data_IF_107807513687
#
_entry.id   IF_107807513687
#
_cell.length_a   1.000
_cell.length_b   1.000
_cell.length_c   1.000
_cell.angle_alpha   90.00
_cell.angle_beta   90.00
_cell.angle_gamma   90.00
#
_symmetry.space_group_name_H-M   'P 1'
#
loop_
_entity.id
_entity.type
_entity.pdbx_description
1 polymer ?
#
# COMPACT_ATOMS: atom_id res chain seq x y z
N UNK A 1 -33.09 -0.97 11.18
CA UNK A 1 -31.82 0.05 11.18
C UNK A 1 -30.88 -0.07 9.82
N UNK A 2 -29.99 0.65 9.20
CA UNK A 2 -28.78 0.00 8.85
C UNK A 2 -27.86 -0.01 9.75
N UNK A 3 -26.66 -0.38 9.75
CA UNK A 3 -25.64 -0.11 10.88
C UNK A 3 -24.42 0.43 10.33
N UNK A 4 -23.61 1.45 10.55
CA UNK A 4 -22.49 2.05 9.57
C UNK A 4 -21.25 1.64 10.39
N UNK A 5 -20.60 1.01 9.44
CA UNK A 5 -19.07 -0.44 9.60
C UNK A 5 -19.63 -1.66 9.27
N UNK A 6 -18.67 -2.48 9.38
CA UNK A 6 -18.68 -3.77 9.30
C UNK A 6 -18.00 -4.32 11.23
N UNK A 7 -18.12 -5.72 11.30
CA UNK A 7 -17.50 -6.11 12.43
C UNK A 7 -15.77 -6.69 12.30
N UNK A 8 -15.22 -6.87 13.02
CA UNK A 8 -14.24 -7.83 13.26
C UNK A 8 -14.56 -8.99 14.17
N UNK A 9 -14.08 -10.54 13.40
CA UNK A 9 -13.94 -10.96 14.06
C UNK A 9 -13.31 -11.81 15.05
N UNK A 10 -12.57 -11.64 16.79
CA UNK A 10 -11.18 -11.95 16.76
C UNK A 10 -11.82 -13.96 17.15
N UNK A 11 -11.03 -14.49 16.67
CA UNK A 11 -10.64 -16.01 17.03
C UNK A 11 -9.50 -16.13 18.14
N UNK A 12 -10.10 -17.26 18.92
CA UNK A 12 -8.95 -18.25 19.92
C UNK A 12 -9.45 -18.96 19.65
N UNK A 13 -8.44 -20.09 19.95
CA UNK A 13 -8.46 -21.72 19.85
C UNK A 13 -8.16 -22.37 20.73
N UNK A 14 -8.58 -23.42 21.64
CA UNK A 14 -8.10 -24.58 22.00
C UNK A 14 -8.44 -25.75 21.51
N UNK A 15 -7.17 -26.29 21.13
CA UNK A 15 -7.18 -27.82 21.36
C UNK A 15 -7.26 -28.59 22.35
N UNK A 16 -8.26 -29.95 22.25
CA UNK A 16 -8.51 -31.23 23.35
C UNK A 16 -8.44 -32.06 21.87
N UNK A 17 -7.93 -33.43 22.43
CA UNK A 17 -7.68 -34.67 21.87
C UNK A 17 -9.05 -35.00 20.43
N UNK A 18 -7.82 -34.06 19.21
CA UNK A 18 -8.30 -34.12 17.87
C UNK A 18 -9.32 -32.78 17.88
N UNK A 19 -9.80 -32.23 18.80
CA UNK A 19 -11.12 -31.09 18.41
C UNK A 19 -10.80 -29.53 18.72
N UNK A 20 -11.30 -28.82 17.74
CA UNK A 20 -10.63 -27.86 18.05
C UNK A 20 -11.75 -26.57 18.04
N UNK A 21 -11.50 -26.53 19.58
CA UNK A 21 -13.08 -25.57 19.80
C UNK A 21 -12.48 -23.80 19.27
N UNK A 22 -13.07 -22.95 18.92
CA UNK A 22 -13.31 -21.74 18.16
C UNK A 22 -14.31 -21.26 19.12
N UNK A 23 -13.49 -19.83 20.04
CA UNK A 23 -14.35 -18.77 20.69
C UNK A 23 -14.17 -17.89 19.72
N UNK A 24 -15.28 -17.48 18.94
CA UNK A 24 -15.02 -15.86 18.61
C UNK A 24 -16.27 -15.11 18.52
N UNK A 25 -15.29 -13.62 19.15
CA UNK A 25 -16.02 -12.67 19.59
C UNK A 25 -16.16 -11.45 18.35
N UNK A 26 -17.32 -10.74 18.89
CA UNK A 26 -17.73 -9.75 17.25
C UNK A 26 -17.43 -8.56 18.29
N UNK A 27 -16.99 -7.73 17.16
CA UNK A 27 -17.18 -5.91 17.96
C UNK A 27 -16.95 -5.01 16.45
N UNK A 28 -17.57 -4.08 16.49
CA UNK A 28 -17.18 -3.52 15.39
C UNK A 28 -15.64 -3.08 15.34
N UNK A 29 -15.13 -2.81 13.41
CA UNK A 29 -13.76 -2.22 13.30
C UNK A 29 -13.58 -1.36 12.86
N UNK A 30 -13.17 -0.62 13.52
CA UNK A 30 -12.76 1.16 13.73
C UNK A 30 -11.52 1.41 13.34
N UNK A 31 -10.80 1.85 12.24
CA UNK A 31 -9.53 1.82 11.41
C UNK A 31 -8.72 2.33 12.28
N UNK A 32 -8.81 3.62 13.06
CA UNK A 32 -8.04 4.41 13.76
C UNK A 32 -7.48 3.46 15.23
N UNK A 33 -8.21 2.64 15.42
CA UNK A 33 -7.80 1.64 16.72
C UNK A 33 -8.77 2.02 17.70
N UNK A 34 -9.84 3.23 17.73
CA UNK A 34 -10.31 3.57 19.16
C UNK A 34 -10.98 2.63 19.37
N UNK A 35 -11.66 2.88 20.77
CA UNK A 35 -12.98 1.73 21.53
C UNK A 35 -14.46 2.37 20.62
N UNK A 36 -15.06 0.75 20.97
CA UNK A 36 -16.49 1.05 20.17
C UNK A 36 -17.11 1.27 21.27
N UNK A 37 -17.81 2.24 21.33
CA UNK A 37 -18.39 2.91 22.48
C UNK A 37 -19.66 2.53 22.24
N UNK A 38 -20.59 2.47 20.77
CA UNK A 38 -21.60 1.91 20.65
C UNK A 38 -21.92 0.03 20.33
N UNK A 39 -21.03 -0.34 20.19
CA UNK A 39 -21.56 -1.94 20.77
C UNK A 39 -21.99 -2.63 19.75
N UNK A 40 -22.37 -2.15 18.12
CA UNK A 40 -22.87 -2.53 17.43
C UNK A 40 -22.89 -4.30 17.32
N UNK A 41 -24.07 -4.70 16.81
CA UNK A 41 -23.85 -6.71 16.76
C UNK A 41 -24.65 -6.21 15.49
N UNK A 42 -24.09 -7.21 14.62
CA UNK A 42 -24.54 -8.07 13.57
C UNK A 42 -24.74 -9.41 13.51
N UNK A 43 -25.67 -9.62 12.85
CA UNK A 43 -26.12 -10.74 12.34
C UNK A 43 -25.14 -11.55 11.43
N UNK A 44 -24.25 -12.38 11.72
CA UNK A 44 -22.79 -12.66 10.56
C UNK A 44 -23.03 -14.29 10.53
N UNK A 45 -23.18 -14.74 9.21
CA UNK A 45 -23.38 -16.13 8.30
C UNK A 45 -21.89 -16.58 8.71
N UNK A 46 -20.93 -16.73 9.70
CA UNK A 46 -20.01 -17.73 10.09
C UNK A 46 -19.90 -18.68 9.21
N UNK A 47 -18.44 -18.92 7.90
CA UNK A 47 -18.14 -20.18 7.11
C UNK A 47 -16.79 -20.36 7.72
N UNK A 48 -16.64 -21.22 8.27
CA UNK A 48 -15.11 -21.89 7.99
C UNK A 48 -14.38 -23.35 7.38
N UNK A 49 -13.33 -23.23 6.74
CA UNK A 49 -13.08 -24.28 6.17
C UNK A 49 -11.92 -24.22 6.80
N UNK A 50 -10.93 -25.90 6.76
CA UNK A 50 -10.07 -26.45 6.97
C UNK A 50 -8.89 -27.19 6.21
N UNK A 51 -8.34 -27.58 6.52
CA UNK A 51 -7.24 -28.62 5.51
C UNK A 51 -7.35 -29.36 5.02
N UNK A 52 -8.61 -30.26 5.71
CA UNK A 52 -9.22 -31.38 4.63
C UNK A 52 -10.11 -31.17 4.20
N UNK A 53 -10.67 -29.94 4.36
CA UNK A 53 -11.68 -29.73 3.53
C UNK A 53 -11.51 -27.87 2.72
N UNK A 54 -10.31 -27.66 2.02
CA UNK A 54 -9.47 -26.27 1.89
C UNK A 54 -9.95 -25.75 0.73
N UNK A 55 -11.96 -26.46 -0.41
CA UNK A 55 -12.44 -25.77 -1.13
C UNK A 55 -13.76 -25.74 -1.14
N UNK A 56 -14.05 -26.07 0.40
CA UNK A 56 -15.41 -26.33 0.28
C UNK A 56 -15.90 -25.35 1.95
N UNK A 57 -17.09 -25.20 2.26
CA UNK A 57 -17.52 -25.19 3.78
C UNK A 57 -17.21 -26.34 4.44
N UNK A 58 -16.59 -26.41 5.56
CA UNK A 58 -16.34 -27.33 6.90
C UNK A 58 -17.64 -27.14 8.29
N UNK A 59 -17.64 -26.08 8.20
CA UNK A 59 -18.82 -25.58 8.95
C UNK A 59 -19.02 -24.48 8.39
N UNK A 60 -20.59 -23.94 8.43
CA UNK A 60 -21.26 -22.42 8.59
C UNK A 60 -22.56 -22.77 10.05
N UNK A 61 -22.40 -21.13 10.37
CA UNK A 61 -23.23 -20.91 11.51
C UNK A 61 -23.55 -20.01 11.65
N UNK A 62 -24.94 -19.46 11.70
CA UNK A 62 -25.00 -18.11 12.21
C UNK A 62 -24.92 -17.03 13.87
N UNK A 63 -23.86 -16.57 13.59
CA UNK A 63 -23.22 -15.38 15.13
C UNK A 63 -24.44 -14.41 15.10
N UNK A 64 -25.87 -15.02 16.08
CA UNK A 64 -26.69 -13.92 16.43
C UNK A 64 -26.28 -13.23 18.06
N UNK A 65 -24.69 -13.86 18.26
CA UNK A 65 -24.63 -12.93 20.25
C UNK A 65 -23.64 -12.30 19.96
N UNK A 66 -22.66 -11.82 20.90
CA UNK A 66 -22.03 -10.98 20.96
C UNK A 66 -20.64 -12.39 20.77
N UNK A 67 -20.39 -13.08 21.06
CA UNK A 67 -19.69 -14.59 21.33
C UNK A 67 -20.61 -15.57 21.39
N UNK A 68 -19.55 -16.43 20.00
CA UNK A 68 -19.75 -17.92 20.03
C UNK A 68 -18.85 -18.81 20.62
N UNK A 69 -18.93 -19.82 20.54
CA UNK A 69 -18.27 -21.00 20.44
C UNK A 69 -18.72 -22.28 19.24
N UNK A 70 -17.41 -22.38 18.59
CA UNK A 70 -17.44 -23.51 17.28
C UNK A 70 -16.87 -24.58 17.92
N UNK A 71 -16.91 -25.94 17.81
CA UNK A 71 -16.10 -27.02 18.08
C UNK A 71 -16.27 -27.58 16.64
N UNK A 72 -15.01 -27.97 16.13
CA UNK A 72 -14.61 -28.62 15.01
C UNK A 72 -14.31 -30.03 15.45
N UNK A 73 -14.54 -31.17 15.10
CA UNK A 73 -14.33 -32.38 15.30
C UNK A 73 -12.92 -32.67 14.14
N UNK A 74 -12.04 -33.97 14.56
CA UNK A 74 -11.14 -34.63 13.76
C UNK A 74 -9.61 -33.59 13.27
N UNK A 75 -9.88 -32.51 13.98
CA UNK A 75 -8.96 -31.38 13.32
C UNK A 75 -7.43 -32.06 13.80
N UNK A 76 -6.49 -32.24 13.46
CA UNK A 76 -5.10 -32.47 13.83
C UNK A 76 -4.80 -31.00 14.72
N UNK A 77 -3.76 -31.14 15.47
CA UNK A 77 -2.74 -30.12 16.12
C UNK A 77 -2.63 -28.89 15.05
N UNK A 78 -1.93 -29.29 14.03
CA UNK A 78 -0.90 -28.64 13.38
C UNK A 78 -1.88 -28.20 12.21
N UNK A 79 -3.19 -28.42 12.08
CA UNK A 79 -3.93 -28.36 10.71
C UNK A 79 -4.22 -26.55 10.82
N UNK A 80 -4.28 -26.53 9.80
CA UNK A 80 -4.98 -25.08 10.19
C UNK A 80 -6.72 -24.59 9.39
N UNK A 81 -7.14 -24.15 10.03
CA UNK A 81 -8.58 -23.49 9.68
C UNK A 81 -8.37 -22.33 9.25
N UNK A 82 -9.47 -21.69 9.04
CA UNK A 82 -9.83 -20.18 8.30
C UNK A 82 -11.18 -19.76 8.09
N UNK A 83 -11.68 -18.85 8.52
CA UNK A 83 -13.19 -18.55 8.38
C UNK A 83 -13.50 -17.53 7.31
N UNK A 84 -14.53 -17.44 6.82
CA UNK A 84 -14.95 -16.50 5.92
C UNK A 84 -14.26 -17.23 4.57
N UNK A 85 -14.94 -18.30 4.22
CA UNK A 85 -14.41 -19.10 2.70
C UNK A 85 -14.52 -18.15 1.65
N UNK A 86 -14.08 -17.97 0.91
CA UNK A 86 -13.91 -17.28 -0.59
C UNK A 86 -13.88 -15.98 0.47
N UNK A 87 -13.50 -15.45 1.01
CA UNK A 87 -14.17 -14.23 1.92
C UNK A 87 -15.38 -13.74 1.14
N UNK A 88 -16.77 -14.12 1.41
CA UNK A 88 -17.86 -13.50 0.70
C UNK A 88 -18.60 -12.65 2.09
N UNK A 89 -18.19 -12.99 3.11
CA UNK A 89 -18.96 -12.33 4.55
C UNK A 89 -18.26 -10.90 4.71
N UNK A 90 -19.11 -9.86 4.68
CA UNK A 90 -18.39 -8.90 4.87
C UNK A 90 -18.40 -8.43 6.44
N UNK A 91 -17.01 -9.18 6.44
CA UNK A 91 -16.37 -9.02 8.06
C UNK A 91 -14.83 -9.39 7.60
N UNK A 92 -14.04 -8.55 9.06
CA UNK A 92 -12.17 -8.94 8.92
C UNK A 92 -12.31 -10.41 10.66
N UNK A 93 -10.94 -10.92 9.85
CA UNK A 93 -10.82 -11.79 11.42
C UNK A 93 -9.38 -11.78 11.84
N UNK A 94 -9.34 -11.24 12.80
CA UNK A 94 -8.17 -11.77 13.81
C UNK A 94 -7.81 -13.35 14.19
N UNK A 95 -6.68 -13.91 14.06
CA UNK A 95 -6.46 -14.66 15.09
C UNK A 95 -5.51 -14.49 15.57
N UNK A 96 -4.63 -15.64 16.73
CA UNK A 96 -3.71 -15.20 17.32
C UNK A 96 -2.51 -15.83 16.61
N UNK A 97 -1.41 -15.10 16.98
CA UNK A 97 0.22 -15.12 16.22
C UNK A 97 -0.14 -16.43 15.48
N UNK A 98 -0.24 -17.60 16.15
CA UNK A 98 0.09 -19.09 15.90
C UNK A 98 -0.66 -19.67 15.06
N UNK A 99 -2.27 -19.45 15.41
CA UNK A 99 -3.16 -20.08 14.23
C UNK A 99 -3.11 -19.25 13.16
N UNK A 100 -2.57 -17.78 12.78
CA UNK A 100 -2.29 -17.11 11.72
C UNK A 100 -0.79 -17.77 11.32
N UNK A 101 -0.47 -18.04 11.48
CA UNK A 101 1.36 -18.78 11.23
C UNK A 101 0.95 -20.13 10.79
N UNK A 102 -0.41 -20.73 11.34
CA UNK A 102 -0.64 -22.58 10.18
C UNK A 102 -0.64 -21.97 9.22
N UNK A 103 -1.69 -20.44 8.78
CA UNK A 103 -1.73 -20.08 7.19
C UNK A 103 -0.59 -19.84 6.56
N UNK A 104 0.67 -20.31 6.96
CA UNK A 104 1.86 -19.94 6.28
C UNK A 104 1.77 -21.30 4.92
N UNK A 105 1.90 -22.24 5.46
CA UNK A 105 2.06 -23.71 4.75
C UNK A 105 0.93 -23.69 3.22
N UNK A 106 -0.51 -23.35 3.71
CA UNK A 106 -1.21 -23.44 2.63
C UNK A 106 -1.03 -21.66 1.98
N UNK A 107 -0.73 -21.21 2.06
CA UNK A 107 -0.60 -20.15 1.53
C UNK A 107 0.52 -20.23 0.53
N UNK A 108 1.88 -20.51 0.63
CA UNK A 108 2.98 -20.88 0.33
C UNK A 108 2.34 -22.13 -1.21
N UNK A 109 1.78 -23.15 -0.73
CA UNK A 109 1.61 -23.90 -1.72
C UNK A 109 0.42 -23.63 -2.18
N UNK A 110 -0.25 -22.81 -2.20
CA UNK A 110 -1.37 -22.50 -3.05
C UNK A 110 -2.94 -23.24 -2.68
N UNK A 111 -2.91 -24.13 -1.25
CA UNK A 111 -3.79 -24.67 -0.70
C UNK A 111 -5.49 -23.82 -1.00
N UNK A 112 -5.48 -22.96 -0.36
CA UNK A 112 -6.58 -21.98 -0.40
C UNK A 112 -6.32 -20.98 -1.55
N UNK A 113 -8.05 -20.74 -2.00
CA UNK A 113 -7.97 -19.53 -3.37
C UNK A 113 -7.57 -18.48 -3.02
N UNK A 114 -7.10 -17.98 -4.42
CA UNK A 114 -6.44 -16.58 -4.43
C UNK A 114 -7.30 -15.58 -3.86
N UNK A 115 -8.54 -15.73 -4.07
CA UNK A 115 -9.41 -14.70 -3.41
C UNK A 115 -9.58 -14.66 -1.29
N UNK A 116 -9.33 -15.38 -0.61
CA UNK A 116 -8.73 -16.03 0.98
C UNK A 116 -7.13 -15.70 0.93
N UNK A 117 -5.83 -16.13 0.14
CA UNK A 117 -5.09 -15.51 -0.09
C UNK A 117 -4.95 -14.12 0.02
N UNK A 118 -5.85 -13.30 -1.01
CA UNK A 118 -5.45 -11.84 -0.70
C UNK A 118 -6.23 -11.76 0.01
N UNK A 119 -7.35 -11.85 1.10
CA UNK A 119 -8.20 -11.07 2.29
C UNK A 119 -7.44 -11.82 3.65
N UNK A 120 -6.63 -12.94 3.75
CA UNK A 120 -5.77 -12.68 4.67
C UNK A 120 -4.79 -11.93 4.86
N UNK A 121 -3.73 -11.43 3.86
CA UNK A 121 -3.38 -10.39 3.99
C UNK A 121 -3.68 -9.35 4.11
N UNK A 122 -4.66 -8.79 3.22
CA UNK A 122 -5.83 -7.22 3.69
C UNK A 122 -6.23 -7.23 4.79
N UNK A 123 -6.52 -8.65 5.54
CA UNK A 123 -7.60 -8.54 7.18
C UNK A 123 -5.85 -8.14 7.88
N UNK A 124 -4.69 -8.98 7.65
CA UNK A 124 -3.71 -8.83 8.54
C UNK A 124 -3.27 -7.13 8.68
N UNK A 125 -3.10 -6.81 7.57
CA UNK A 125 -2.41 -5.23 7.01
C UNK A 125 -3.34 -4.16 7.89
N UNK A 126 -4.36 -4.28 7.93
CA UNK A 126 -5.82 -3.41 8.45
C UNK A 126 -5.94 -3.73 9.58
N UNK A 127 -5.78 -4.62 10.65
CA UNK A 127 -5.61 -4.96 11.71
C UNK A 127 -4.00 -4.42 12.48
N UNK A 128 -2.83 -4.52 11.73
CA UNK A 128 -1.88 -4.01 11.85
C UNK A 128 -1.87 -2.68 11.98
N UNK A 129 -2.39 -1.57 10.98
CA UNK A 129 -3.02 -0.23 11.41
C UNK A 129 -4.03 0.18 11.75
N UNK A 130 -4.93 -0.36 12.16
CA UNK A 130 -5.74 -0.42 13.75
C UNK A 130 -4.93 -0.78 15.30
N UNK A 131 -4.08 -1.27 15.04
CA UNK A 131 -3.48 -1.69 16.42
C UNK A 131 -3.93 -3.34 17.00
N UNK A 132 -4.79 -4.09 16.09
CA UNK A 132 -5.05 -5.02 16.69
C UNK A 132 -3.70 -6.31 15.84
N UNK A 133 -3.08 -6.26 15.19
CA UNK A 133 -2.65 -7.38 15.37
C UNK A 133 -0.83 -6.78 14.77
N UNK A 134 0.40 -7.36 15.37
CA UNK A 134 1.91 -7.04 15.10
C UNK A 134 1.84 -7.15 13.42
N UNK A 135 2.43 -5.94 12.79
CA UNK A 135 2.87 -5.84 12.05
C UNK A 135 4.43 -7.14 11.90
N UNK A 136 4.92 -7.07 12.74
CA UNK A 136 5.76 -8.55 12.50
C UNK A 136 5.34 -9.69 12.08
N UNK A 137 4.00 -10.09 12.30
CA UNK A 137 2.92 -11.04 12.18
C UNK A 137 2.98 -10.80 10.71
N UNK A 138 2.49 -9.82 9.91
CA UNK A 138 2.31 -9.11 8.39
C UNK A 138 3.29 -9.98 7.87
N UNK A 139 4.68 -8.97 7.94
CA UNK A 139 5.80 -9.37 7.07
C UNK A 139 6.29 -11.07 7.72
N UNK A 140 5.74 -11.83 8.59
CA UNK A 140 6.15 -12.90 8.43
C UNK A 140 4.95 -13.91 7.52
N UNK A 141 3.52 -13.28 7.44
CA UNK A 141 3.09 -14.53 6.45
C UNK A 141 3.33 -13.85 5.06
N UNK A 142 3.82 -12.32 5.12
CA UNK A 142 3.89 -12.08 3.43
C UNK A 142 4.91 -12.86 2.87
N UNK A 143 6.06 -13.38 3.86
CA UNK A 143 7.22 -14.33 3.11
C UNK A 143 6.41 -15.27 2.43
N UNK A 144 5.60 -16.22 2.61
CA UNK A 144 4.57 -17.24 2.48
C UNK A 144 3.86 -16.66 0.80
N UNK A 145 4.13 -15.38 0.30
CA UNK A 145 3.34 -14.89 -1.27
C UNK A 145 4.48 -15.28 -2.04
N UNK A 146 6.00 -15.67 -1.22
CA UNK A 146 7.49 -15.19 -2.44
C UNK A 146 7.35 -15.74 -3.71
N UNK A 147 6.34 -17.36 -3.65
CA UNK A 147 5.72 -17.98 -5.18
C UNK A 147 4.58 -17.44 -5.86
N UNK A 148 3.89 -16.77 -5.36
CA UNK A 148 2.52 -16.34 -5.22
C UNK A 148 2.32 -15.96 -7.03
N UNK A 149 1.57 -16.20 -8.03
CA UNK A 149 1.50 -15.85 -9.21
C UNK A 149 -0.31 -15.12 -9.97
N UNK A 150 -1.03 -14.92 -8.60
CA UNK A 150 -2.25 -14.21 -8.77
C UNK A 150 -1.67 -12.37 -8.76
N UNK A 151 -2.30 -12.43 -10.12
CA UNK A 151 -2.28 -10.76 -10.15
C UNK A 151 -2.91 -9.63 -8.62
N UNK A 152 -4.52 -10.29 -8.23
CA UNK A 152 -4.67 -9.72 -8.09
C UNK A 152 -4.65 -9.87 -6.39
N UNK A 153 -3.70 -11.07 -5.96
CA UNK A 153 -3.10 -11.21 -4.62
C UNK A 153 -1.81 -10.14 -4.62
N UNK A 154 -1.27 -9.98 -5.51
CA UNK A 154 -0.01 -9.08 -5.88
C UNK A 154 -0.28 -7.73 -5.65
N UNK A 155 -1.18 -7.51 -6.24
CA UNK A 155 -1.90 -6.08 -6.34
C UNK A 155 -1.86 -5.59 -4.95
N UNK A 156 -2.82 -6.30 -4.15
CA UNK A 156 -2.90 -6.27 -2.80
C UNK A 156 -1.98 -5.79 -1.89
N UNK A 157 -0.85 -7.22 -2.02
CA UNK A 157 0.15 -6.74 -1.53
C UNK A 157 1.36 -5.51 -1.42
N UNK A 158 1.59 -5.13 -3.34
CA UNK A 158 1.88 -4.15 -3.51
C UNK A 158 1.31 -2.90 -2.57
N UNK A 159 0.16 -2.76 -2.90
CA UNK A 159 -0.53 -1.84 -2.47
C UNK A 159 0.01 -1.04 -0.74
N UNK A 160 -0.55 -2.24 -0.18
CA UNK A 160 -0.10 -2.62 1.38
C UNK A 160 1.48 -2.20 1.72
N UNK A 161 2.37 -2.89 1.31
CA UNK A 161 3.41 -2.70 1.28
C UNK A 161 4.12 -0.97 0.53
N UNK A 162 3.26 -0.53 -0.33
CA UNK A 162 3.55 0.92 -0.44
C UNK A 162 3.04 1.53 0.59
N UNK A 163 2.04 1.35 0.99
CA UNK A 163 1.80 1.93 2.77
C UNK A 163 2.70 2.24 3.82
N UNK A 164 3.09 0.86 3.81
CA UNK A 164 4.21 0.48 4.74
C UNK A 164 5.52 0.83 4.40
N UNK A 165 5.87 1.06 3.12
CA UNK A 165 7.25 1.69 2.93
C UNK A 165 6.89 3.16 3.02
N UNK A 166 6.19 4.00 3.02
CA UNK A 166 5.50 5.30 3.21
C UNK A 166 5.92 5.75 4.48
N UNK A 167 5.41 4.71 5.29
CA UNK A 167 5.52 4.90 6.84
C UNK A 167 7.41 4.43 7.41
N UNK A 168 7.87 3.67 6.95
CA UNK A 168 9.14 3.21 7.20
C UNK A 168 10.04 3.97 6.54
N UNK A 169 9.50 4.92 5.96
CA UNK A 169 10.75 6.10 5.24
C UNK A 169 11.32 7.28 6.36
N UNK A 170 10.21 6.98 7.02
CA UNK A 170 10.68 7.88 8.43
C UNK A 170 11.59 7.29 9.68
N UNK A 171 12.55 6.07 9.08
CA UNK A 171 12.99 5.03 10.06
C UNK A 171 14.67 5.15 9.99
N UNK A 172 15.58 4.74 10.58
CA UNK A 172 16.70 5.18 10.45
C UNK A 172 17.02 3.45 9.80
N UNK A 173 15.66 1.93 9.72
CA UNK A 173 16.18 0.93 9.16
C UNK A 173 15.53 0.75 7.94
N UNK A 174 14.93 1.91 6.96
CA UNK A 174 14.51 1.71 5.52
C UNK A 174 15.38 1.02 5.01
N UNK A 175 16.54 0.99 5.12
CA UNK A 175 16.86 -0.40 4.00
C UNK A 175 16.57 -1.21 3.99
N UNK A 176 16.65 -1.93 5.42
CA UNK A 176 16.78 -3.56 6.17
C UNK A 176 15.46 -4.11 5.23
N UNK A 177 14.34 -2.87 5.28
CA UNK A 177 12.69 -2.91 4.17
C UNK A 177 12.57 -3.16 3.00
N UNK A 178 13.83 -2.37 2.31
CA UNK A 178 13.91 -2.91 0.97
C UNK A 178 14.72 -3.94 0.55
N UNK A 179 15.33 -4.11 1.38
CA UNK A 179 15.93 -5.83 1.28
C UNK A 179 14.90 -6.90 1.48
N UNK A 180 14.22 -6.76 2.36
CA UNK A 180 13.18 -7.54 2.73
C UNK A 180 12.12 -7.64 1.63
N UNK A 181 11.96 -6.31 0.81
CA UNK A 181 10.94 -5.92 -0.09
C UNK A 181 11.81 -7.03 -1.62
N UNK A 182 12.99 -6.62 -1.74
CA UNK A 182 13.43 -7.31 -2.85
C UNK A 182 13.84 -8.52 -2.57
N UNK A 183 13.82 -9.35 -1.52
CA UNK A 183 13.78 -10.31 -1.37
C UNK A 183 12.18 -11.39 -1.55
N UNK A 184 11.34 -10.54 -1.04
CA UNK A 184 9.92 -10.86 -1.36
C UNK A 184 9.47 -11.34 -3.00
N UNK A 185 10.29 -9.62 -3.79
CA UNK A 185 9.77 -9.92 -4.95
C UNK A 185 10.59 -10.50 -6.26
N UNK A 186 12.00 -11.12 -5.72
CA UNK A 186 12.74 -11.98 -6.74
C UNK A 186 12.52 -13.01 -7.33
N UNK A 187 11.58 -14.06 -6.73
CA UNK A 187 10.91 -15.06 -7.53
C UNK A 187 10.37 -14.64 -8.80
N UNK A 188 9.18 -13.89 -8.58
CA UNK A 188 8.24 -13.29 -9.31
C UNK A 188 9.13 -12.17 -10.64
N UNK A 189 10.07 -11.46 -9.81
CA UNK A 189 10.70 -10.83 -10.96
C UNK A 189 11.56 -11.45 -11.96
N UNK A 190 12.35 -12.61 -11.51
CA UNK A 190 12.98 -13.50 -12.22
C UNK A 190 11.86 -14.27 -13.28
N UNK A 191 10.47 -14.83 -13.05
CA UNK A 191 10.05 -15.77 -13.18
C UNK A 191 9.21 -14.20 -14.65
N UNK A 192 8.72 -12.72 -14.38
CA UNK A 192 8.16 -12.54 -15.48
C UNK A 192 9.46 -11.71 -16.47
N UNK A 193 10.90 -11.11 -15.78
CA UNK A 193 11.68 -10.12 -16.93
C UNK A 193 11.25 -9.33 -17.45
N UNK A 194 11.88 -8.53 -17.93
CA UNK A 194 11.73 -7.23 -19.10
C UNK A 194 10.94 -7.41 -20.24
N UNK A 195 11.03 -8.66 -20.74
CA UNK A 195 10.24 -8.78 -22.04
C UNK A 195 9.03 -9.49 -21.84
N UNK A 196 8.00 -10.00 -22.70
CA UNK A 196 7.32 -10.37 -22.64
C UNK A 196 7.43 -12.35 -23.46
N UNK A 197 7.01 -12.84 -22.70
CA UNK A 197 7.23 -14.17 -22.83
C UNK A 197 6.14 -14.98 -24.46
N UNK A 198 6.60 -16.00 -24.94
CA UNK A 198 5.35 -16.57 -25.62
C UNK A 198 4.70 -17.06 -24.54
N UNK A 199 3.71 -16.94 -25.23
CA UNK A 199 2.08 -17.30 -24.74
C UNK A 199 2.11 -16.62 -23.32
N UNK A 200 2.73 -16.02 -22.87
CA UNK A 200 2.15 -15.02 -21.35
C UNK A 200 0.82 -15.26 -21.48
N UNK A 201 0.40 -14.91 -20.02
CA UNK A 201 -0.95 -14.43 -20.15
C UNK A 201 -1.07 -13.23 -20.08
N UNK A 202 -2.30 -12.73 -20.06
CA UNK A 202 -2.72 -11.02 -20.04
C UNK A 202 -2.24 -10.60 -17.96
N UNK A 203 -2.57 -11.52 -17.35
CA UNK A 203 -2.55 -11.45 -15.97
C UNK A 203 -0.86 -11.13 -15.48
N UNK A 204 -0.38 -11.93 -16.23
CA UNK A 204 1.40 -11.67 -16.36
C UNK A 204 1.89 -10.40 -16.76
N UNK A 205 1.54 -9.81 -18.07
CA UNK A 205 2.11 -8.89 -18.59
C UNK A 205 1.46 -8.09 -17.84
N UNK A 206 0.33 -7.35 -17.22
CA UNK A 206 0.39 -6.85 -16.15
C UNK A 206 0.84 -6.47 -14.23
N UNK A 207 1.53 -7.60 -14.18
CA UNK A 207 2.14 -8.09 -13.06
C UNK A 207 3.64 -7.09 -13.76
N UNK A 208 3.84 -7.26 -14.43
CA UNK A 208 5.56 -7.31 -14.65
C UNK A 208 5.79 -5.60 -14.52
N UNK A 209 5.08 -4.53 -14.78
CA UNK A 209 5.62 -3.46 -14.56
C UNK A 209 5.55 -2.48 -13.10
N UNK A 210 5.01 -3.55 -12.19
CA UNK A 210 4.78 -3.51 -10.91
C UNK A 210 5.78 -3.88 -10.35
N UNK A 211 6.30 -5.24 -10.93
CA UNK A 211 7.17 -6.09 -9.77
C UNK A 211 8.23 -4.95 -10.28
N UNK A 212 8.77 -4.54 -11.89
CA UNK A 212 10.10 -4.35 -11.89
C UNK A 212 9.71 -2.19 -11.14
N UNK A 213 8.42 -1.75 -11.12
CA UNK A 213 9.08 -0.53 -10.04
C UNK A 213 8.92 -0.71 -9.04
N UNK A 214 8.94 -1.76 -8.08
CA UNK A 214 9.00 -2.18 -6.68
C UNK A 214 10.57 -2.37 -6.63
N UNK A 215 10.96 -3.46 -7.07
CA UNK A 215 12.10 -3.61 -7.29
C UNK A 215 13.12 -2.66 -7.27
N UNK A 216 13.14 -1.94 -8.55
CA UNK A 216 13.79 -0.71 -9.09
C UNK A 216 13.57 -0.09 -7.98
N UNK A 217 12.89 0.43 -7.45
CA UNK A 217 12.42 1.33 -6.04
C UNK A 217 13.30 1.15 -4.87
N UNK A 218 13.27 -0.58 -4.89
CA UNK A 218 14.35 -0.98 -3.97
C UNK A 218 15.81 -0.74 -4.23
N UNK A 219 16.25 -0.65 -4.78
CA UNK A 219 17.59 -0.30 -4.81
C UNK A 219 18.34 -1.83 -5.95
N UNK A 220 17.70 -2.31 -6.77
CA UNK A 220 18.46 -3.92 -7.59
C UNK A 220 19.13 -2.76 -8.42
N UNK A 221 20.26 -3.15 -8.56
CA UNK A 221 21.22 -2.28 -9.53
C UNK A 221 21.05 -2.80 -11.28
N UNK A 222 20.93 -4.11 -11.15
CA UNK A 222 20.66 -5.11 -12.23
C UNK A 222 19.11 -4.28 -12.95
N UNK A 223 18.13 -4.32 -12.26
CA UNK A 223 17.05 -3.54 -12.79
C UNK A 223 17.35 -2.28 -12.95
N UNK A 224 18.08 -1.46 -12.40
CA UNK A 224 18.31 -0.02 -12.25
C UNK A 224 18.87 0.15 -13.75
N UNK A 225 20.07 -0.50 -14.09
CA UNK A 225 21.14 -0.71 -15.02
C UNK A 225 20.41 -0.84 -16.42
N UNK A 226 19.56 -2.08 -15.95
CA UNK A 226 18.99 -2.60 -17.44
C UNK A 226 17.49 -1.53 -17.85
N UNK A 227 17.11 -0.84 -16.97
CA UNK A 227 16.44 0.32 -16.63
C UNK A 227 16.59 1.85 -17.32
N UNK A 228 17.97 2.12 -17.19
CA UNK A 228 18.55 3.16 -18.37
C UNK A 228 18.97 2.92 -19.25
N UNK A 229 19.86 1.45 -19.35
CA UNK A 229 19.88 1.18 -21.04
C UNK A 229 18.35 1.14 -21.89
N UNK A 230 17.68 0.51 -21.40
CA UNK A 230 16.13 1.31 -22.08
C UNK A 230 16.03 2.43 -22.48
N UNK A 231 16.21 3.09 -21.39
CA UNK A 231 15.60 4.46 -21.75
C UNK A 231 16.98 5.12 -22.64
N UNK A 232 17.92 5.11 -22.60
CA UNK A 232 18.58 5.91 -23.34
C UNK A 232 18.62 5.11 -25.17
N UNK A 233 18.33 3.89 -25.41
CA UNK A 233 18.18 3.59 -26.53
C UNK A 233 16.53 4.37 -27.09
N UNK A 234 15.39 4.13 -26.04
CA UNK A 234 14.42 5.07 -26.25
C UNK A 234 14.32 6.45 -26.98
N UNK A 235 15.24 7.24 -25.99
CA UNK A 235 15.46 8.43 -26.29
C UNK A 235 16.13 8.66 -27.73
N UNK A 236 16.94 7.36 -28.51
CA UNK A 236 17.66 7.23 -29.40
C UNK A 236 16.67 7.09 -30.61
N UNK A 237 15.77 6.52 -30.35
CA UNK A 237 14.55 5.79 -31.68
C UNK A 237 13.68 4.93 -31.81
N UNK A 238 14.64 3.72 -30.54
CA UNK A 238 13.83 2.82 -29.82
C UNK A 238 12.60 2.94 -29.07
N UNK A 239 11.80 1.85 -29.47
CA UNK A 239 10.38 1.98 -28.31
C UNK A 239 10.31 0.65 -27.57
N UNK A 240 10.16 1.26 -26.06
CA UNK A 240 9.89 0.88 -25.24
C UNK A 240 8.45 0.55 -25.24
N UNK A 241 8.18 -0.92 -24.98
CA UNK A 241 6.82 -1.74 -24.61
C UNK A 241 5.61 -0.82 -23.51
N UNK A 242 4.84 -0.07 -23.99
CA UNK A 242 3.62 1.19 -23.66
C UNK A 242 3.26 0.47 -21.84
N UNK A 243 3.42 -1.29 -21.55
CA UNK A 243 3.64 -1.63 -20.70
C UNK A 243 4.78 -1.16 -19.45
N UNK A 244 6.24 -1.54 -19.98
CA UNK A 244 6.77 -1.13 -18.77
C UNK A 244 7.44 -0.08 -18.76
N UNK A 245 7.06 0.96 -19.81
CA UNK A 245 7.64 2.20 -19.84
C UNK A 245 7.08 3.18 -18.70
N UNK A 246 6.42 2.88 -18.16
CA UNK A 246 5.73 3.58 -16.89
C UNK A 246 7.27 3.08 -15.98
N UNK A 247 7.09 2.06 -15.65
CA UNK A 247 8.45 1.49 -14.79
C UNK A 247 9.71 2.17 -15.00
N UNK A 248 10.02 2.11 -16.14
CA UNK A 248 11.72 2.37 -16.72
C UNK A 248 11.76 4.29 -16.52
N UNK A 249 10.40 5.28 -17.00
CA UNK A 249 11.11 6.36 -16.68
C UNK A 249 11.02 6.82 -15.13
N UNK A 250 9.74 5.77 -14.39
CA UNK A 250 10.44 5.97 -12.70
C UNK A 250 11.66 5.66 -12.26
N UNK A 251 12.03 4.74 -12.61
CA UNK A 251 13.05 4.02 -12.22
C UNK A 251 14.52 5.01 -12.31
N UNK A 252 14.70 5.40 -13.64
CA UNK A 252 15.53 6.87 -14.18
C UNK A 252 15.36 8.06 -13.65
N UNK A 253 14.26 8.44 -13.78
CA UNK A 253 13.78 9.63 -12.97
C UNK A 253 14.05 9.41 -11.41
N UNK A 254 14.05 8.02 -10.49
CA UNK A 254 14.57 7.97 -9.45
C UNK A 254 16.10 8.36 -9.00
N UNK A 255 16.80 7.50 -9.91
CA UNK A 255 18.28 7.59 -9.60
C UNK A 255 19.16 8.10 -10.89
N UNK A 256 18.05 9.28 -11.65
CA UNK A 256 19.26 10.06 -12.96
C UNK A 256 19.36 11.32 -12.08
N UNK A 257 20.52 12.20 -13.05
CA UNK A 257 20.23 13.49 -12.85
C UNK A 257 19.47 14.28 -13.90
N UNK A 258 20.04 15.63 -13.54
CA UNK A 258 19.26 16.73 -14.25
C UNK A 258 18.98 16.64 -16.26
N UNK A 259 20.04 16.01 -16.46
CA UNK A 259 20.15 15.43 -17.92
C UNK A 259 18.49 14.29 -18.32
N UNK A 260 18.68 13.43 -17.56
CA UNK A 260 18.10 12.57 -17.42
C UNK A 260 15.99 13.11 -17.49
N UNK A 261 16.30 14.46 -16.78
CA UNK A 261 15.09 15.03 -16.40
C UNK A 261 14.46 15.91 -17.75
N UNK A 262 16.46 16.17 -18.07
CA UNK A 262 15.57 17.37 -19.28
C UNK A 262 15.15 16.15 -20.56
N UNK A 263 15.88 14.84 -20.80
CA UNK A 263 15.60 14.27 -21.82
C UNK A 263 13.66 13.73 -21.31
N UNK A 264 13.35 13.57 -20.03
CA UNK A 264 11.67 13.11 -19.82
C UNK A 264 10.89 14.18 -20.04
N UNK A 265 11.33 15.70 -19.64
CA UNK A 265 10.29 17.08 -20.47
C UNK A 265 10.26 16.70 -22.12
N UNK A 266 11.61 16.49 -22.65
CA UNK A 266 11.18 16.49 -24.13
C UNK A 266 10.27 15.51 -24.48
N UNK A 267 10.26 14.37 -23.96
CA UNK A 267 9.39 13.39 -23.89
C UNK A 267 7.93 13.83 -23.86
N UNK A 268 7.50 14.64 -22.62
CA UNK A 268 6.39 15.35 -22.43
C UNK A 268 5.72 15.84 -23.17
N UNK A 269 6.78 17.02 -23.66
CA UNK A 269 6.48 18.02 -24.69
C UNK A 269 5.86 17.42 -26.05
N UNK A 270 6.60 16.07 -26.52
CA UNK A 270 6.57 15.70 -27.53
C UNK A 270 4.97 14.87 -27.46
N UNK A 271 5.06 13.79 -26.28
CA UNK A 271 3.75 13.25 -26.18
C UNK A 271 2.32 13.71 -26.53
N UNK A 272 1.95 13.03 -27.72
CA UNK A 272 0.00 13.25 -28.09
C UNK A 272 -0.73 12.83 -27.12
N UNK A 273 -0.58 11.35 -26.42
CA UNK A 273 -1.85 11.11 -25.66
C UNK A 273 -1.65 11.94 -24.02
N UNK A 274 -2.73 12.27 -23.23
CA UNK A 274 -2.62 12.83 -22.36
C UNK A 274 -2.11 11.52 -21.34
N UNK A 275 -2.48 10.47 -21.08
CA UNK A 275 -1.86 9.26 -20.17
C UNK A 275 -0.22 9.13 -20.56
N UNK A 276 0.13 9.48 -21.46
CA UNK A 276 1.63 9.25 -21.67
C UNK A 276 2.06 10.50 -20.21
N UNK A 277 1.91 11.75 -21.00
CA UNK A 277 2.38 13.11 -20.08
C UNK A 277 1.74 13.04 -19.06
N UNK A 278 0.76 12.51 -18.41
CA UNK A 278 0.83 12.10 -16.90
C UNK A 278 1.34 11.43 -16.35
N UNK A 279 2.21 10.06 -17.02
CA UNK A 279 3.12 8.68 -16.61
C UNK A 279 4.32 9.83 -16.08
N UNK A 280 4.69 10.59 -17.66
CA UNK A 280 5.84 11.54 -17.56
C UNK A 280 5.47 12.16 -16.64
N UNK A 281 4.63 12.77 -16.39
CA UNK A 281 4.70 13.93 -14.76
C UNK A 281 4.99 13.38 -13.37
N UNK A 282 3.88 12.01 -13.37
CA UNK A 282 4.34 11.70 -12.43
C UNK A 282 5.73 10.65 -12.39
N UNK A 283 6.26 10.43 -13.15
CA UNK A 283 7.44 9.94 -12.93
C UNK A 283 8.40 10.74 -12.63
N UNK A 284 8.71 12.08 -13.56
CA UNK A 284 9.76 12.93 -12.91
C UNK A 284 9.50 13.53 -11.67
N UNK A 285 9.15 13.36 -10.86
CA UNK A 285 8.92 13.75 -9.69
C UNK A 285 9.15 12.46 -8.31
N UNK A 286 9.52 11.71 -8.98
CA UNK A 286 9.80 10.35 -7.85
C UNK A 286 11.45 10.43 -7.88
N UNK A 287 11.98 11.43 -8.36
CA UNK A 287 13.99 11.60 -7.92
C UNK A 287 14.04 11.13 -6.36
N UNK A 288 14.92 10.49 -6.08
CA UNK A 288 15.55 10.82 -4.75
C UNK A 288 16.40 12.06 -4.31
N UNK A 289 17.20 13.28 -5.50
CA UNK A 289 17.14 14.37 -5.26
C UNK A 289 16.79 15.55 -5.11
N UNK A 290 16.89 16.25 -4.09
CA UNK A 290 15.62 17.17 -3.41
C UNK A 290 15.97 18.32 -4.77
N UNK A 291 16.86 18.88 -5.19
CA UNK A 291 17.26 19.80 -6.41
C UNK A 291 15.83 19.36 -7.43
N UNK A 292 16.21 18.15 -7.68
CA UNK A 292 15.12 17.72 -8.78
C UNK A 292 13.62 17.70 -8.77
N UNK A 293 13.09 17.20 -7.70
CA UNK A 293 11.62 17.37 -7.16
C UNK A 293 11.84 18.95 -6.70
N UNK A 294 13.00 19.77 -6.24
CA UNK A 294 11.78 21.42 -6.36
C UNK A 294 11.92 21.98 -8.03
N UNK A 295 12.82 21.48 -8.61
CA UNK A 295 12.83 22.01 -10.30
C UNK A 295 11.43 21.04 -10.39
N UNK A 296 11.05 20.00 -10.67
CA UNK A 296 9.58 19.54 -11.13
C UNK A 296 8.28 20.14 -10.63
N UNK A 297 8.39 20.50 -9.43
CA UNK A 297 7.47 21.60 -8.15
C UNK A 297 7.46 22.39 -9.16
N UNK A 298 8.68 22.99 -9.46
CA UNK A 298 8.16 24.52 -10.27
C UNK A 298 7.75 24.26 -11.24
N UNK A 299 8.03 23.35 -12.26
CA UNK A 299 7.88 22.90 -13.85
C UNK A 299 6.19 22.67 -13.82
N UNK A 300 5.90 22.22 -12.99
CA UNK A 300 4.57 21.19 -12.41
C UNK A 300 3.74 22.85 -12.57
N UNK A 301 3.81 23.54 -11.25
CA UNK A 301 2.85 24.52 -10.60
C UNK A 301 3.04 25.59 -10.87
N UNK A 302 4.44 26.34 -11.44
CA UNK A 302 4.67 27.91 -12.09
C UNK A 302 4.70 27.92 -13.49
N UNK A 303 4.11 29.04 -13.98
CA UNK A 303 3.73 28.89 -15.32
C UNK A 303 2.56 28.11 -16.47
N UNK A 304 2.78 28.07 -17.55
CA UNK A 304 1.43 27.11 -18.17
C UNK A 304 1.90 25.93 -19.00
N UNK A 305 3.30 25.03 -18.24
CA UNK A 305 4.02 24.49 -18.92
C UNK A 305 2.65 22.93 -18.47
N UNK A 306 2.11 23.02 -17.22
CA UNK A 306 1.56 21.94 -17.16
C UNK A 306 -0.17 22.42 -17.30
N UNK A 307 -0.89 21.40 -17.86
CA UNK A 307 -2.49 21.61 -17.89
C UNK A 307 -2.89 21.32 -15.98
N UNK A 308 -3.61 22.21 -15.59
CA UNK A 308 -4.54 22.03 -14.45
C UNK A 308 -4.67 20.55 -13.86
N UNK A 309 -5.32 20.14 -14.82
CA UNK A 309 -6.08 18.52 -14.29
C UNK A 309 -5.34 17.70 -14.41
N UNK A 310 -3.96 17.66 -15.01
CA UNK A 310 -2.52 16.76 -15.18
C UNK A 310 -1.94 17.21 -13.75
N UNK A 311 -1.64 18.34 -13.34
CA UNK A 311 -1.03 18.54 -12.43
C UNK A 311 -0.84 17.71 -11.23
N UNK A 312 -2.20 17.56 -10.78
CA UNK A 312 -1.61 16.60 -9.43
C UNK A 312 -1.15 14.75 -9.68
N UNK A 313 -0.81 14.86 -11.06
CA UNK A 313 0.17 13.64 -11.38
C UNK A 313 1.82 14.12 -10.96
N UNK A 314 1.66 15.35 -11.13
CA UNK A 314 3.03 15.32 -10.81
C UNK A 314 3.65 15.98 -9.43
N UNK A 315 2.28 16.48 -8.20
CA UNK A 315 2.56 16.21 -7.05
C UNK A 315 2.20 14.71 -6.51
N UNK A 316 1.79 13.75 -6.83
CA UNK A 316 2.03 12.62 -6.46
C UNK A 316 3.47 12.43 -6.72
N UNK A 317 4.06 12.32 -8.00
CA UNK A 317 5.29 11.70 -8.30
C UNK A 317 6.20 12.71 -6.91
N UNK A 318 6.17 13.74 -6.74
CA UNK A 318 7.15 14.43 -5.83
C UNK A 318 6.91 13.65 -4.33
N UNK A 319 6.10 13.49 -4.18
CA UNK A 319 5.40 12.79 -2.16
C UNK A 319 5.62 11.52 -2.30
N UNK A 320 6.52 10.92 -3.55
CA UNK A 320 6.93 9.60 -3.03
C UNK A 320 8.54 9.32 -2.07
N UNK A 321 8.92 10.10 -1.87
CA UNK A 321 10.10 10.06 -0.61
C UNK A 321 9.68 11.05 0.70
N UNK A 322 9.97 10.50 2.00
CA UNK A 322 10.26 11.30 2.50
C UNK A 322 10.49 13.17 3.02
N UNK A 323 11.45 12.82 2.31
CA UNK A 323 12.37 14.33 1.53
C UNK A 323 11.45 15.12 0.65
N UNK A 324 10.99 14.31 -0.29
CA UNK A 324 10.08 14.93 -1.61
C UNK A 324 8.73 15.64 -0.76
N UNK A 325 8.14 14.69 0.35
CA UNK A 325 7.14 15.04 1.08
C UNK A 325 7.27 16.43 1.97
N UNK A 326 8.45 16.71 2.55
CA UNK A 326 8.92 17.84 3.12
C UNK A 326 9.51 19.24 1.89
N UNK A 327 9.44 18.79 1.26
CA UNK A 327 9.57 20.13 0.11
C UNK A 327 8.50 20.35 -0.75
N UNK A 328 7.45 19.61 -0.81
CA UNK A 328 6.37 19.57 -1.38
C UNK A 328 5.45 20.52 -0.60
N UNK A 329 5.18 20.10 0.94
CA UNK A 329 5.02 21.28 1.96
C UNK A 329 5.54 22.25 2.53
N UNK A 330 6.71 22.46 2.00
CA UNK A 330 7.53 23.80 2.20
C UNK A 330 6.75 24.71 0.46
N UNK A 331 6.70 23.79 -0.65
CA UNK A 331 6.24 24.63 -1.39
C UNK A 331 4.89 25.47 -1.51
N UNK A 332 4.11 24.24 -0.63
CA UNK A 332 2.34 24.68 -0.49
C UNK A 332 2.87 26.04 0.44
N UNK A 333 3.25 26.23 1.49
CA UNK A 333 3.80 26.62 2.44
C UNK A 333 3.67 28.16 1.55
N UNK A 334 5.07 28.25 0.75
CA UNK A 334 5.48 29.54 0.00
C UNK A 334 4.50 30.12 -1.39
N UNK A 335 3.68 29.12 -1.50
CA UNK A 335 2.65 29.66 -2.54
C UNK A 335 1.50 29.19 -2.74
N UNK A 336 0.81 29.16 -1.66
CA UNK A 336 -0.45 28.69 -1.40
C UNK A 336 -1.41 29.93 -1.62
N UNK A 337 -0.98 31.44 -1.61
CA UNK A 337 -1.79 32.05 -2.05
C UNK A 337 -1.78 32.27 -3.48
N UNK A 338 -1.06 32.53 -4.12
CA UNK A 338 -0.60 31.63 -5.92
C UNK A 338 -1.47 30.54 -6.53
N UNK A 339 -1.47 29.50 -5.65
CA UNK A 339 -2.39 28.40 -5.34
C UNK A 339 -3.64 28.23 -5.83
N UNK A 340 -3.92 29.26 -4.97
CA UNK A 340 -5.45 29.59 -4.10
C UNK A 340 -6.28 30.26 -5.59
N UNK A 341 -5.05 31.68 -6.05
CA UNK A 341 -5.49 32.87 -6.69
C UNK A 341 -5.36 31.90 -8.87
N UNK A 342 -4.82 30.70 -8.44
CA UNK A 342 -4.64 30.48 -9.78
C UNK A 342 -5.58 28.92 -10.36
N UNK A 343 -6.00 28.25 -9.25
CA UNK A 343 -6.68 27.28 -9.47
C UNK A 343 -8.36 27.93 -8.76
N UNK A 344 -8.43 28.51 -7.75
CA UNK A 344 -9.57 29.56 -7.35
C UNK A 344 -9.77 28.93 -6.20
N UNK A 345 -10.63 29.46 -5.05
CA UNK A 345 -10.65 29.28 -3.96
C UNK A 345 -11.60 27.87 -3.63
N UNK A 346 -12.52 27.84 -4.43
CA UNK A 346 -13.65 26.60 -4.37
C UNK A 346 -12.79 25.22 -5.44
N UNK A 347 -11.91 25.26 -5.74
CA UNK A 347 -11.67 24.26 -6.37
C UNK A 347 -11.28 22.86 -5.74
N UNK A 348 -11.55 21.68 -6.66
CA UNK A 348 -11.94 20.43 -5.80
C UNK A 348 -9.76 20.13 -6.32
N UNK A 349 -9.24 20.88 -7.23
CA UNK A 349 -7.74 20.58 -6.98
C UNK A 349 -7.12 20.57 -5.67
N UNK A 350 -7.47 22.39 -4.84
CA UNK A 350 -7.17 22.75 -3.35
C UNK A 350 -7.35 21.15 -2.98
N UNK A 351 -8.34 21.06 -2.99
CA UNK A 351 -8.87 19.69 -1.98
C UNK A 351 -7.55 18.18 -2.49
N UNK A 352 -7.49 18.27 -3.72
CA UNK A 352 -6.65 16.80 -3.42
C UNK A 352 -4.69 17.26 -3.72
N UNK A 353 -4.71 18.90 -3.66
CA UNK A 353 -3.51 19.08 -3.32
C UNK A 353 -3.19 18.44 -1.63
N UNK A 354 -4.38 19.24 -0.79
CA UNK A 354 -3.82 19.06 0.78
C UNK A 354 -3.93 17.35 0.75
N UNK A 355 -5.29 16.44 0.13
CA UNK A 355 -4.87 15.45 0.38
C UNK A 355 -3.96 14.19 -0.38
N UNK A 356 -3.45 14.43 -1.31
CA UNK A 356 -1.90 13.89 -1.90
C UNK A 356 -1.06 14.20 -1.42
N UNK A 357 -0.93 15.44 -1.24
CA UNK A 357 0.59 16.44 -0.64
C UNK A 357 0.80 16.22 0.25
N UNK A 358 0.24 15.62 1.98
CA UNK A 358 0.23 15.98 2.78
C UNK A 358 -0.43 14.79 3.94
N UNK A 359 -1.52 13.51 3.07
CA UNK A 359 -1.38 12.73 4.42
C UNK A 359 -0.39 11.53 4.87
N UNK A 360 0.93 11.99 4.23
CA UNK A 360 1.78 10.57 4.26
C UNK A 360 2.85 10.78 5.10
N UNK A 361 2.54 11.74 5.84
CA UNK A 361 3.64 12.66 7.10
C UNK A 361 3.29 11.41 8.38
N UNK A 362 4.31 11.51 9.23
CA UNK A 362 4.03 10.31 9.91
C UNK A 362 4.49 10.94 11.71
N UNK A 363 4.73 11.93 11.72
CA UNK A 363 4.96 12.88 12.68
C UNK A 363 4.32 14.12 13.14
N UNK A 364 3.97 13.65 14.77
CA UNK A 364 3.09 15.32 15.10
C UNK A 364 3.42 16.35 15.32
N UNK A 365 4.67 16.74 15.18
CA UNK A 365 5.21 17.95 14.78
C UNK A 365 4.56 18.88 13.18
N UNK A 366 4.63 18.10 12.06
CA UNK A 366 4.17 18.11 11.49
C UNK A 366 3.05 18.59 11.28
N UNK A 367 1.64 17.66 11.77
CA UNK A 367 0.42 17.87 11.92
C UNK A 367 0.70 19.13 12.68
N UNK A 368 1.23 19.63 13.62
CA UNK A 368 0.65 20.66 14.91
C UNK A 368 1.01 21.76 13.37
N UNK A 369 2.18 21.74 12.60
CA UNK A 369 2.24 23.00 11.50
C UNK A 369 1.45 23.05 10.35
N UNK A 370 1.04 21.99 10.16
CA UNK A 370 -0.08 21.74 8.72
C UNK A 370 -1.18 22.58 9.16
N UNK A 371 -1.94 21.96 10.88
CA UNK A 371 -2.94 22.76 11.69
C UNK A 371 -2.70 24.41 11.54
N UNK A 372 -1.46 24.58 11.99
CA UNK A 372 -1.84 26.03 12.21
C UNK A 372 -1.47 26.44 10.98
N UNK A 373 -0.76 25.99 10.00
CA UNK A 373 -0.88 27.24 8.80
C UNK A 373 -2.31 26.93 8.30
N UNK A 374 -3.32 25.89 7.95
CA UNK A 374 -4.33 26.06 7.59
C UNK A 374 -5.40 26.51 8.19
N UNK A 375 -5.13 27.11 9.57
CA UNK A 375 -5.92 27.63 10.90
C UNK A 375 -5.42 29.07 10.62
N UNK A 376 -4.74 29.72 9.70
CA UNK A 376 -4.27 31.45 9.59
C UNK A 376 -4.91 31.38 8.28
N UNK A 377 -4.51 30.76 6.92
CA UNK A 377 -5.21 30.86 5.81
C UNK A 377 -6.64 30.70 5.43
N UNK A 378 -7.46 30.44 6.31
CA UNK A 378 -9.16 30.23 6.33
C UNK A 378 -9.35 29.99 4.90
N UNK A 379 -9.20 28.81 4.67
CA UNK A 379 -9.78 28.47 3.37
C UNK A 379 -10.75 27.48 3.44
N UNK A 380 -12.36 27.90 3.44
CA UNK A 380 -13.46 26.72 3.86
C UNK A 380 -12.99 25.05 3.37
N UNK A 381 -13.21 25.42 2.21
CA UNK A 381 -13.02 24.35 0.82
C UNK A 381 -12.08 22.81 1.56
N UNK A 382 -10.80 23.42 2.06
CA UNK A 382 -9.67 22.40 2.55
C UNK A 382 -10.24 21.91 4.26
N UNK A 383 -11.13 22.63 5.11
CA UNK A 383 -10.88 22.39 6.36
C UNK A 383 -11.53 20.73 6.84
N UNK A 384 -11.98 19.97 5.75
CA UNK A 384 -12.58 18.58 5.93
C UNK A 384 -11.47 17.90 5.26
N UNK A 385 -10.71 18.42 4.18
CA UNK A 385 -9.39 17.54 3.94
C UNK A 385 -8.27 17.59 5.04
N UNK A 386 -7.99 18.43 5.28
CA UNK A 386 -7.36 18.81 6.77
C UNK A 386 -7.11 18.52 7.55
N UNK A 387 -8.65 18.13 8.37
CA UNK A 387 -8.61 17.26 9.55
C UNK A 387 -8.86 16.00 8.93
N UNK A 388 -9.21 15.40 8.16
CA UNK A 388 -8.45 14.17 7.74
C UNK A 388 -6.92 13.69 7.18
N UNK A 389 -6.11 14.88 7.11
CA UNK A 389 -4.93 14.18 6.90
C UNK A 389 -4.13 14.27 7.75
N UNK A 390 -4.70 15.15 9.15
CA UNK A 390 -4.59 15.10 10.29
C UNK A 390 -4.78 13.95 11.22
N UNK A 391 -6.01 13.79 10.94
CA UNK A 391 -6.20 12.17 11.65
C UNK A 391 -5.66 11.12 10.95
N UNK A 392 -4.93 10.88 9.58
CA UNK A 392 -4.39 10.11 9.18
C UNK A 392 -2.73 10.02 9.68
N UNK A 393 -2.07 11.30 9.91
CA UNK A 393 -0.99 11.53 10.19
C UNK A 393 -0.84 11.13 11.62
N UNK A 394 -1.74 11.38 12.53
CA UNK A 394 -1.79 10.79 13.99
C UNK A 394 -1.82 9.57 14.09
N UNK A 395 -2.67 8.67 13.33
CA UNK A 395 -2.65 6.95 13.00
C UNK A 395 -0.98 6.57 12.53
N UNK A 396 -0.53 6.88 12.08
CA UNK A 396 0.40 6.80 11.10
C UNK A 396 1.85 7.20 12.04
N UNK A 397 1.67 8.02 13.37
CA UNK A 397 2.71 8.14 14.19
C UNK A 397 2.66 7.24 15.25
N UNK A 398 1.44 7.04 15.71
CA UNK A 398 1.38 6.20 16.80
C UNK A 398 1.44 4.50 16.45
N UNK A 399 1.37 3.80 15.26
CA UNK A 399 1.73 2.79 14.48
C UNK A 399 3.23 3.27 14.02
N UNK A 400 4.12 4.23 14.20
CA UNK A 400 5.79 3.97 14.32
C UNK A 400 6.22 3.98 15.91
N UNK A 401 5.38 4.89 16.64
CA UNK A 401 5.67 4.39 18.28
C UNK A 401 5.48 3.11 19.29
N UNK A 402 4.48 2.36 18.35
CA UNK A 402 3.53 1.09 19.06
C UNK A 402 4.72 0.08 18.16
N UNK A 403 4.90 -0.16 16.96
CA UNK A 403 5.31 -1.03 16.38
C UNK A 403 6.92 -1.25 15.87
N UNK A 404 7.77 0.25 15.52
CA UNK A 404 8.73 0.29 14.57
C UNK A 404 10.19 0.01 15.56
N UNK A 405 10.06 -0.35 16.98
CA UNK A 405 11.39 -1.61 17.28
C UNK A 405 10.85 -2.83 16.85
N UNK A 406 9.64 -3.40 17.14
CA UNK A 406 9.67 -5.16 16.96
C UNK A 406 9.98 -5.13 15.42
N UNK A 407 9.54 -4.23 14.65
CA UNK A 407 9.53 -4.54 13.28
C UNK A 407 10.91 -4.28 12.29
N UNK A 408 12.17 -2.79 13.30
CA UNK A 408 13.67 -3.11 13.49
C UNK A 408 14.22 -4.40 13.40
N UNK A 409 13.88 -5.03 14.74
CA UNK A 409 14.55 -6.42 15.24
C UNK A 409 14.28 -7.48 14.54
N UNK A 410 12.81 -7.70 13.59
CA UNK A 410 12.76 -8.32 12.68
C UNK A 410 13.01 -8.49 11.67
N UNK A 411 13.71 -7.37 11.05
CA UNK A 411 14.08 -7.31 9.38
C UNK A 411 15.23 -7.12 9.75
N UNK A 412 16.03 -6.82 10.65
CA UNK A 412 17.55 -7.33 11.12
C UNK A 412 18.01 -8.67 10.71
N UNK A 413 17.25 -9.31 10.88
CA UNK A 413 17.32 -11.00 10.81
C UNK A 413 16.62 -11.49 9.92
N UNK A 414 16.24 -10.76 8.68
CA UNK A 414 15.82 -11.18 7.27
C UNK A 414 16.86 -10.94 6.54
#
# INVERSE_FOLDING_TARGET
MIEQGYPLLTVTEEQTNKKRVLKIKQQRFIADGSADDENLQWKIPITVFTKSNPKQIAQQILMDKPEITITLENIPDDDWIKLNYNSIGLYRVKYESETLARLNEPIANKKISPQDRLMVQNDVAALCNAGHQSFVDYLRILSSYADEDNFTVWKAIASNMADLSSLLEYTNYFDEFKRYRLNLFSSIQNKLGWDAKPNEDALSAMLRPMVLSIVGKSGDQDTIDEAKKRFERHITGDLIDPNIRGAVYVIVSRYGDESTQEELRKLYFAADMTEEKVRLLRSMGQSIKPEIIENTLKFVFEGDNVRMQDAISGLVGCTSSCEGRNLVWKFLQNNWRTLVERFGEKSNFLIAFVEYGLSDFADEKTASEIKSFFDKMNTPIVTRPVKKVLETIHMRSEVLKRDSKAIEEYLKQQ
#
